data_IF_734711191462
#
_entry.id   IF_734711191462
#
_cell.length_a   1.000
_cell.length_b   1.000
_cell.length_c   1.000
_cell.angle_alpha   90.00
_cell.angle_beta   90.00
_cell.angle_gamma   90.00
#
_symmetry.space_group_name_H-M   'P 1'
#
loop_
_entity.id
_entity.type
_entity.pdbx_description
1 polymer ?
#
# COMPACT_ATOMS: atom_id res chain seq x y z
N UNK A 1 -49.20 -24.30 23.98
CA UNK A 1 -48.15 -23.22 23.95
C UNK A 1 -47.27 -23.45 22.84
N UNK A 2 -47.33 -22.41 21.49
CA UNK A 2 -46.58 -22.49 20.63
C UNK A 2 -45.36 -21.42 20.59
N UNK A 3 -43.97 -22.29 21.12
CA UNK A 3 -42.60 -20.83 21.61
C UNK A 3 -42.24 -20.37 20.62
N UNK A 4 -42.47 -19.29 19.99
CA UNK A 4 -42.14 -18.13 19.10
C UNK A 4 -40.45 -18.18 19.25
N UNK A 5 -39.57 -18.63 18.67
CA UNK A 5 -37.94 -18.60 18.76
C UNK A 5 -37.98 -17.05 17.48
N UNK A 6 -37.53 -15.88 18.14
CA UNK A 6 -37.59 -14.96 17.65
C UNK A 6 -36.04 -14.70 17.13
N UNK A 7 -35.55 -15.34 16.21
CA UNK A 7 -34.13 -15.33 15.78
C UNK A 7 -33.80 -13.48 15.75
N UNK A 8 -32.93 -13.13 16.29
CA UNK A 8 -32.20 -11.58 15.79
C UNK A 8 -31.21 -11.90 15.00
N UNK A 9 -31.17 -11.24 13.79
CA UNK A 9 -30.07 -11.27 13.12
C UNK A 9 -29.60 -9.74 13.51
N UNK A 10 -28.21 -10.11 13.72
CA UNK A 10 -27.06 -9.41 14.28
C UNK A 10 -27.04 -8.69 12.96
N UNK A 11 -27.15 -7.67 12.77
CA UNK A 11 -26.75 -6.54 11.95
C UNK A 11 -25.52 -6.15 12.16
N UNK A 12 -24.44 -7.06 11.82
CA UNK A 12 -23.00 -6.12 12.46
C UNK A 12 -22.84 -4.99 11.90
N UNK A 13 -22.65 -3.51 12.45
CA UNK A 13 -22.46 -2.56 12.16
C UNK A 13 -20.92 -2.49 12.25
N UNK A 14 -20.65 -2.27 10.76
CA UNK A 14 -19.44 -2.02 10.18
C UNK A 14 -18.79 -0.54 10.36
N UNK A 15 -18.32 0.05 11.64
CA UNK A 15 -17.56 1.30 11.63
C UNK A 15 -16.38 1.73 10.25
N UNK A 16 -17.44 2.56 9.78
CA UNK A 16 -16.01 3.17 8.76
C UNK A 16 -14.72 2.84 8.85
N UNK A 17 -14.37 2.29 8.15
CA UNK A 17 -12.50 2.22 8.24
C UNK A 17 -11.42 3.36 8.02
N UNK A 18 -12.26 3.81 7.58
CA UNK A 18 -11.80 5.60 7.31
C UNK A 18 -12.39 6.55 7.22
N UNK A 19 -12.06 7.79 7.79
CA UNK A 19 -12.78 8.98 8.09
C UNK A 19 -14.20 9.29 7.03
N UNK A 20 -13.94 9.49 5.81
CA UNK A 20 -14.60 9.93 4.84
C UNK A 20 -15.55 8.83 4.53
N UNK A 21 -15.59 7.99 5.44
CA UNK A 21 -17.03 6.76 5.14
C UNK A 21 -16.10 5.68 4.10
N UNK A 22 -15.35 5.53 3.55
CA UNK A 22 -14.73 4.64 2.40
C UNK A 22 -14.47 3.05 3.46
N UNK A 23 -14.05 2.21 2.59
CA UNK A 23 -14.03 0.80 3.63
C UNK A 23 -13.04 0.28 2.48
N UNK A 24 -12.58 -0.87 2.97
CA UNK A 24 -11.72 -2.00 2.23
C UNK A 24 -12.87 -2.70 1.84
N UNK A 25 -12.94 -3.24 0.12
CA UNK A 25 -13.54 -3.91 -0.40
C UNK A 25 -13.38 -5.21 -0.13
N UNK A 26 -14.48 -6.02 -0.50
CA UNK A 26 -14.01 -7.35 -0.25
C UNK A 26 -13.93 -7.74 -1.57
N UNK A 27 -12.94 -8.96 -2.10
CA UNK A 27 -13.28 -9.61 -3.53
C UNK A 27 -14.34 -9.97 -3.91
N UNK A 28 -14.17 -9.77 -5.27
CA UNK A 28 -15.71 -9.93 -6.08
C UNK A 28 -14.97 -11.22 -6.88
N UNK A 29 -16.23 -12.87 -7.22
CA UNK A 29 -15.79 -13.47 -7.28
C UNK A 29 -15.41 -13.47 -8.98
N UNK A 30 -16.80 -13.09 -9.88
CA UNK A 30 -16.27 -12.64 -11.14
C UNK A 30 -14.78 -11.80 -11.72
N UNK A 31 -14.97 -10.58 -10.79
CA UNK A 31 -13.27 -9.92 -11.21
C UNK A 31 -12.29 -11.09 -11.05
N UNK A 32 -12.16 -11.57 -10.04
CA UNK A 32 -11.34 -12.70 -9.49
C UNK A 32 -10.90 -13.93 -10.66
N UNK A 33 -11.86 -14.47 -11.09
CA UNK A 33 -11.91 -15.37 -12.22
C UNK A 33 -11.42 -14.68 -13.58
N UNK A 34 -11.61 -13.40 -13.71
CA UNK A 34 -11.12 -12.42 -15.00
C UNK A 34 -10.00 -11.88 -14.54
N UNK A 35 -9.31 -11.79 -13.34
CA UNK A 35 -7.78 -10.66 -13.18
C UNK A 35 -7.00 -11.37 -14.62
N UNK A 36 -6.45 -10.11 -14.59
CA UNK A 36 -5.33 -9.92 -15.67
C UNK A 36 -4.11 -10.17 -14.58
N UNK A 37 -2.95 -11.38 -15.31
CA UNK A 37 -1.67 -11.47 -14.50
C UNK A 37 -0.36 -10.73 -15.80
N UNK A 38 0.12 -9.59 -15.86
CA UNK A 38 0.79 -9.74 -16.73
C UNK A 38 2.14 -10.20 -16.59
N UNK A 39 2.58 -10.55 -15.41
CA UNK A 39 3.86 -11.17 -15.05
C UNK A 39 3.64 -12.17 -14.03
N UNK A 40 4.54 -13.62 -13.88
CA UNK A 40 5.06 -14.23 -13.15
C UNK A 40 6.06 -14.61 -12.31
N UNK A 41 6.21 -14.35 -11.47
CA UNK A 41 7.60 -14.60 -10.75
C UNK A 41 7.72 -16.80 -10.41
N UNK A 42 8.98 -16.93 -10.74
CA UNK A 42 9.10 -18.30 -9.98
C UNK A 42 8.69 -19.19 -9.17
N UNK A 43 8.27 -18.17 -7.86
CA UNK A 43 8.02 -18.76 -6.67
C UNK A 43 6.14 -18.45 -6.79
N UNK A 44 6.00 -18.13 -8.29
CA UNK A 44 4.54 -18.43 -8.67
C UNK A 44 3.38 -17.00 -8.42
N UNK A 45 3.77 -16.27 -7.88
CA UNK A 45 3.04 -14.61 -7.05
C UNK A 45 2.93 -14.41 -8.81
N UNK A 46 1.83 -13.47 -8.99
CA UNK A 46 1.25 -12.89 -9.47
C UNK A 46 0.75 -11.26 -9.63
N UNK A 47 1.98 -10.83 -10.78
CA UNK A 47 1.88 -9.13 -10.89
C UNK A 47 0.54 -8.68 -11.98
N UNK A 48 0.51 -7.64 -11.22
CA UNK A 48 -0.67 -6.82 -12.57
C UNK A 48 0.26 -5.42 -12.50
N UNK A 49 -0.04 -4.53 -13.56
CA UNK A 49 0.93 -3.79 -13.80
C UNK A 49 0.21 -2.37 -14.36
N UNK A 50 -0.91 -1.71 -13.40
CA UNK A 50 -1.77 -0.85 -13.79
C UNK A 50 -1.65 0.23 -15.20
N UNK A 51 0.08 0.39 -15.36
CA UNK A 51 0.14 1.22 -16.63
C UNK A 51 0.13 0.10 -17.83
N UNK A 52 0.44 -1.34 -17.54
CA UNK A 52 0.91 -2.17 -18.75
C UNK A 52 -0.71 -2.23 -19.76
N UNK A 53 -1.68 -2.69 -18.45
CA UNK A 53 -3.29 -2.67 -18.96
C UNK A 53 -4.03 -1.70 -19.98
N UNK A 54 -4.61 -2.11 -20.91
CA UNK A 54 -5.20 -0.89 -21.52
C UNK A 54 -6.25 -0.53 -20.66
N UNK A 55 -7.08 -1.11 -20.18
CA UNK A 55 -8.16 -0.41 -19.16
C UNK A 55 -7.88 0.23 -18.05
N UNK A 56 -6.51 0.08 -17.46
CA UNK A 56 -5.81 1.51 -16.59
C UNK A 56 -4.93 2.34 -16.45
N UNK A 57 -4.17 2.47 -17.81
CA UNK A 57 -2.99 2.73 -18.30
C UNK A 57 -2.97 4.48 -18.04
N UNK A 58 -4.02 5.13 -17.84
CA UNK A 58 -4.64 6.56 -17.91
C UNK A 58 -4.95 6.65 -16.94
N UNK A 59 -4.93 5.70 -15.98
CA UNK A 59 -6.27 5.74 -14.55
C UNK A 59 -5.04 6.22 -13.27
N UNK A 60 -5.06 7.20 -12.31
CA UNK A 60 -4.53 7.14 -11.44
C UNK A 60 -5.39 7.27 -10.19
N UNK A 61 -5.25 6.54 -9.01
CA UNK A 61 -6.15 6.29 -7.80
C UNK A 61 -4.77 6.86 -7.11
N UNK A 62 -5.89 7.11 -6.05
CA UNK A 62 -5.64 7.71 -4.55
C UNK A 62 -5.42 5.91 -3.87
N UNK A 63 -4.35 5.81 -2.73
CA UNK A 63 -4.19 4.57 -2.18
C UNK A 63 -5.43 3.66 -1.94
N UNK A 64 -6.17 3.77 -1.28
CA UNK A 64 -7.33 3.01 -1.23
C UNK A 64 -7.99 2.45 -2.38
N UNK A 65 -8.55 3.58 -3.32
CA UNK A 65 -8.96 2.98 -4.82
C UNK A 65 -8.22 2.30 -5.03
N UNK A 66 -6.64 2.24 -5.35
CA UNK A 66 -5.67 1.57 -6.15
C UNK A 66 -5.91 0.22 -5.30
N UNK A 67 -5.97 0.15 -3.95
CA UNK A 67 -6.15 -0.92 -3.03
C UNK A 67 -7.54 -1.99 -3.34
N UNK A 68 -8.76 -0.77 -3.41
CA UNK A 68 -9.81 -1.49 -3.56
C UNK A 68 -10.03 -2.10 -5.19
N UNK A 69 -9.31 -1.20 -6.03
CA UNK A 69 -9.46 -2.61 -7.01
C UNK A 69 -8.32 -3.31 -7.20
N UNK A 70 -7.75 -3.51 -6.83
CA UNK A 70 -6.80 -5.16 -6.71
C UNK A 70 -7.67 -5.95 -5.47
N UNK A 71 -8.03 -5.86 -4.40
CA UNK A 71 -9.25 -6.63 -3.98
C UNK A 71 -9.98 -7.04 -4.49
N UNK A 72 -10.67 -6.51 -5.14
CA UNK A 72 -11.90 -6.90 -5.93
C UNK A 72 -11.59 -8.14 -6.64
N UNK A 73 -10.33 -8.15 -7.05
CA UNK A 73 -9.43 -8.96 -8.44
C UNK A 73 -8.66 -9.94 -7.50
N UNK A 74 -9.23 -9.97 -5.96
CA UNK A 74 -8.30 -11.34 -4.94
C UNK A 74 -6.89 -11.24 -5.04
N UNK A 75 -6.11 -9.96 -5.45
CA UNK A 75 -5.01 -9.14 -5.45
C UNK A 75 -4.76 -8.55 -4.45
N UNK A 76 -3.68 -7.81 -3.97
CA UNK A 76 -3.86 -6.71 -2.67
C UNK A 76 -2.55 -5.68 -3.90
N UNK A 77 -2.29 -4.32 -3.51
CA UNK A 77 -1.28 -3.50 -3.82
C UNK A 77 -0.11 -4.87 -3.34
N UNK A 78 1.26 -4.30 -4.23
CA UNK A 78 2.52 -4.88 -3.86
C UNK A 78 3.16 -4.85 -2.55
N UNK A 79 3.62 -5.63 -1.72
CA UNK A 79 4.65 -5.81 -0.93
C UNK A 79 5.61 -5.61 -1.18
N UNK A 80 6.81 -5.58 -1.19
CA UNK A 80 7.83 -5.72 -1.56
C UNK A 80 8.99 -6.18 -0.15
N UNK A 81 8.83 -7.98 0.04
CA UNK A 81 8.82 -8.27 1.36
C UNK A 81 10.34 -8.83 1.07
N UNK A 82 11.12 -9.00 -0.13
CA UNK A 82 12.24 -9.06 -0.21
C UNK A 82 13.34 -8.24 -0.87
N UNK A 83 14.76 -8.39 -0.62
CA UNK A 83 15.47 -7.09 -2.00
C UNK A 83 15.55 -7.69 -3.54
N UNK A 84 15.43 -8.37 -3.77
CA UNK A 84 15.04 -9.37 -4.84
C UNK A 84 13.87 -8.77 -5.81
N UNK A 85 12.64 -8.78 -4.89
CA UNK A 85 11.54 -8.31 -5.69
C UNK A 85 11.40 -6.65 -5.58
N UNK A 86 11.98 -6.39 -4.80
CA UNK A 86 12.29 -4.97 -4.39
C UNK A 86 13.15 -4.57 -5.76
N UNK A 87 13.90 -4.80 -5.81
CA UNK A 87 14.83 -4.42 -7.43
C UNK A 87 13.72 -4.85 -8.66
N UNK A 88 13.42 -6.09 -8.88
CA UNK A 88 12.91 -6.16 -9.85
C UNK A 88 11.58 -5.78 -10.37
N UNK A 89 10.85 -4.71 -8.90
CA UNK A 89 9.89 -4.36 -9.44
C UNK A 89 10.60 -2.73 -9.54
N UNK A 90 11.02 -2.16 -9.21
CA UNK A 90 11.97 -0.99 -9.20
C UNK A 90 12.56 -1.17 -10.62
N UNK A 91 13.48 -2.25 -11.09
CA UNK A 91 13.61 -2.21 -13.13
C UNK A 91 12.21 -2.01 -13.54
N UNK A 92 11.28 -2.36 -13.31
CA UNK A 92 9.79 -2.69 -14.10
C UNK A 92 9.34 -0.96 -14.38
N UNK A 93 9.52 -0.18 -13.17
CA UNK A 93 9.51 1.33 -12.62
C UNK A 93 10.34 2.25 -14.14
N UNK A 94 11.39 2.18 -13.69
CA UNK A 94 12.51 2.43 -14.61
C UNK A 94 12.32 2.46 -16.22
N UNK A 95 12.41 1.10 -16.20
CA UNK A 95 12.84 0.77 -18.16
C UNK A 95 11.39 1.27 -18.13
N UNK A 96 9.87 1.14 -18.07
CA UNK A 96 8.80 1.47 -18.25
C UNK A 96 8.30 2.69 -17.98
N UNK A 97 9.02 3.95 -17.89
CA UNK A 97 9.78 5.11 -17.38
C UNK A 97 8.30 5.86 -16.67
N UNK A 98 7.58 4.62 -15.41
CA UNK A 98 6.83 4.90 -14.64
C UNK A 98 6.67 6.08 -13.82
N UNK A 99 6.61 6.94 -13.36
CA UNK A 99 6.70 8.47 -12.44
C UNK A 99 6.75 7.67 -11.01
N UNK A 100 5.54 6.45 -10.66
CA UNK A 100 5.53 6.34 -9.15
C UNK A 100 4.67 5.42 -9.59
N UNK A 101 4.42 4.35 -8.02
CA UNK A 101 3.21 3.41 -7.61
C UNK A 101 2.92 3.56 -6.32
N UNK A 102 1.97 3.73 -6.24
CA UNK A 102 1.43 2.69 -4.69
C UNK A 102 2.04 1.68 -4.37
N UNK A 103 2.03 1.25 -3.10
CA UNK A 103 2.41 -0.03 -2.26
C UNK A 103 1.66 -0.31 -1.36
N UNK A 104 1.28 -1.37 -0.87
CA UNK A 104 0.44 -1.96 -0.06
C UNK A 104 0.74 -1.30 1.47
N UNK A 105 1.92 -0.99 1.53
CA UNK A 105 2.94 -0.29 2.79
C UNK A 105 2.00 0.42 3.18
N UNK A 106 2.01 0.77 4.61
CA UNK A 106 0.88 2.14 5.07
C UNK A 106 1.11 2.12 7.06
N UNK A 107 1.49 3.01 7.46
CA UNK A 107 1.60 3.21 8.87
C UNK A 107 0.33 2.83 9.83
N UNK A 108 0.98 1.94 10.87
CA UNK A 108 -0.44 1.96 11.66
C UNK A 108 -1.04 3.18 12.56
N UNK A 109 -1.75 3.92 11.74
CA UNK A 109 -2.07 5.33 12.78
C UNK A 109 -3.47 5.00 12.88
N UNK A 110 -4.15 3.38 13.34
CA UNK A 110 -5.61 3.44 13.59
C UNK A 110 -5.43 2.73 14.76
N UNK A 111 -6.85 2.26 15.34
CA UNK A 111 -7.61 1.87 16.60
C UNK A 111 -6.20 0.56 16.30
N UNK A 112 -5.68 -0.36 17.62
CA UNK A 112 -4.82 -1.17 17.58
C UNK A 112 -3.85 -1.39 17.43
N UNK A 113 -2.95 -0.02 17.20
CA UNK A 113 -2.01 0.18 16.64
C UNK A 113 -1.04 0.92 17.85
N UNK A 114 -1.03 0.85 19.06
CA UNK A 114 -0.52 1.44 20.24
C UNK A 114 0.12 0.00 20.84
N UNK A 115 0.83 -0.82 20.03
CA UNK A 115 1.28 -1.91 20.81
C UNK A 115 2.76 -1.29 20.70
N UNK A 116 3.31 -1.47 22.13
CA UNK A 116 5.19 -1.07 22.12
C UNK A 116 5.79 -0.94 21.49
N UNK A 117 6.14 -2.08 20.22
CA UNK A 117 6.70 -2.62 19.22
C UNK A 117 6.89 -1.80 18.48
N UNK A 118 5.82 -0.89 17.69
CA UNK A 118 5.16 0.16 16.88
C UNK A 118 5.23 1.53 16.95
N UNK A 119 5.98 1.70 18.53
CA UNK A 119 6.19 2.96 18.85
C UNK A 119 7.43 3.36 18.89
N UNK A 120 7.83 4.68 18.29
CA UNK A 120 7.34 5.71 17.76
C UNK A 120 6.74 4.91 16.41
N UNK A 121 5.70 5.68 16.20
CA UNK A 121 5.00 4.98 14.69
C UNK A 121 5.33 5.20 13.56
N UNK A 122 5.85 6.61 13.95
CA UNK A 122 6.77 7.14 12.52
C UNK A 122 8.10 6.86 11.87
N UNK A 123 8.45 5.44 12.79
CA UNK A 123 9.62 4.77 13.02
C UNK A 123 9.64 3.23 12.79
N UNK A 124 8.50 3.21 13.62
CA UNK A 124 8.64 1.70 14.02
C UNK A 124 7.09 0.92 13.47
N UNK A 125 6.08 1.97 13.15
CA UNK A 125 4.82 1.37 12.42
C UNK A 125 4.26 1.21 11.57
N UNK A 126 5.33 1.07 10.52
CA UNK A 126 5.30 0.81 9.18
C UNK A 126 5.31 -0.47 8.62
N UNK A 127 4.05 -0.81 7.86
CA UNK A 127 3.86 -2.19 7.17
C UNK A 127 3.33 -2.62 6.26
N UNK A 128 3.39 -3.47 5.72
CA UNK A 128 2.96 -3.77 4.50
C UNK A 128 1.57 -4.52 4.71
N UNK A 129 0.20 -4.26 4.39
CA UNK A 129 -0.96 -4.50 4.54
C UNK A 129 -1.64 -5.53 4.11
N UNK A 130 -0.81 -5.76 2.77
CA UNK A 130 -1.57 -7.17 2.22
C UNK A 130 -1.10 -8.31 2.73
N UNK A 131 0.15 -7.99 3.45
CA UNK A 131 0.71 -9.18 4.13
C UNK A 131 0.85 -9.55 5.59
N UNK A 132 0.49 -8.25 6.02
CA UNK A 132 0.72 -7.94 7.62
C UNK A 132 2.20 -7.97 8.20
N UNK A 133 2.88 -7.85 7.03
CA UNK A 133 4.40 -7.55 7.51
C UNK A 133 5.14 -6.29 8.04
N UNK A 134 5.50 -6.26 9.30
CA UNK A 134 6.01 -4.82 9.86
C UNK A 134 7.60 -4.84 9.23
N UNK A 135 7.73 -3.18 8.63
CA UNK A 135 9.10 -3.28 7.83
C UNK A 135 9.95 -3.00 9.05
N UNK A 136 11.48 -2.88 8.41
CA UNK A 136 12.33 -2.45 9.29
C UNK A 136 12.10 -1.05 10.19
N UNK A 137 12.68 -0.62 11.26
CA UNK A 137 12.92 1.45 11.49
C UNK A 137 12.71 1.41 10.56
N UNK A 138 12.24 2.80 10.47
CA UNK A 138 12.82 3.95 9.30
C UNK A 138 14.39 4.07 9.15
N UNK A 139 14.97 4.17 10.81
CA UNK A 139 16.33 4.82 10.86
C UNK A 139 17.37 3.40 10.71
N UNK A 140 16.87 2.47 10.09
CA UNK A 140 17.51 0.90 9.61
C UNK A 140 18.01 0.78 8.13
N UNK A 141 18.53 1.71 7.37
CA UNK A 141 18.91 2.01 5.92
C UNK A 141 19.44 0.62 5.39
N UNK A 142 20.14 0.14 5.80
CA UNK A 142 20.64 -1.00 5.62
C UNK A 142 19.28 -1.85 5.50
N UNK A 143 18.47 -1.86 6.08
CA UNK A 143 17.38 -3.11 5.82
C UNK A 143 15.73 -2.36 5.01
N UNK A 144 16.00 -1.28 4.31
CA UNK A 144 14.55 -0.73 4.05
C UNK A 144 15.32 0.20 2.41
N UNK A 145 13.85 0.34 1.65
CA UNK A 145 14.80 1.32 0.55
C UNK A 145 13.72 2.58 0.63
N UNK A 146 13.56 3.41 1.16
CA UNK A 146 13.60 4.63 1.89
C UNK A 146 14.33 5.74 1.26
N UNK A 147 13.83 6.63 0.46
CA UNK A 147 15.05 7.78 -0.77
C UNK A 147 15.75 8.44 0.70
N UNK A 148 16.77 9.15 0.22
CA UNK A 148 17.90 9.62 0.84
C UNK A 148 17.17 10.98 0.81
N UNK A 149 16.95 11.03 0.00
CA UNK A 149 16.02 12.87 -0.10
C UNK A 149 14.59 13.03 -0.20
N UNK A 150 14.22 13.84 -0.08
CA UNK A 150 12.29 14.41 0.11
C UNK A 150 11.98 15.68 -0.45
N UNK A 151 11.09 15.75 -0.46
CA UNK A 151 10.08 17.34 -0.84
C UNK A 151 10.78 18.76 0.17
N UNK A 152 11.36 18.45 1.07
CA UNK A 152 11.62 19.24 1.97
C UNK A 152 13.29 19.20 2.18
N UNK A 153 13.97 18.05 1.25
CA UNK A 153 15.29 18.39 1.38
C UNK A 153 15.60 17.18 2.37
N UNK A 154 14.86 16.48 3.51
CA UNK A 154 14.90 15.37 4.22
C UNK A 154 14.84 13.88 3.77
N UNK A 155 15.61 12.79 4.28
CA UNK A 155 15.39 11.53 3.84
C UNK A 155 14.18 11.11 4.10
N UNK A 156 13.33 10.27 3.45
CA UNK A 156 11.98 9.57 3.72
C UNK A 156 11.63 8.89 4.65
N UNK A 157 10.90 8.65 5.24
CA UNK A 157 10.20 9.40 5.31
C UNK A 157 9.41 10.65 5.75
N UNK A 158 9.62 11.66 5.13
CA UNK A 158 10.14 13.10 5.32
C UNK A 158 8.07 13.75 5.92
N UNK A 159 7.10 13.19 5.63
CA UNK A 159 5.99 13.54 6.00
C UNK A 159 5.65 15.22 5.88
N UNK A 160 5.97 15.28 4.95
CA UNK A 160 6.16 16.90 4.14
C UNK A 160 5.05 17.60 4.32
N UNK A 161 4.27 17.24 3.37
CA UNK A 161 2.63 17.42 3.47
C UNK A 161 1.58 17.91 4.85
N UNK A 162 2.02 16.83 6.14
CA UNK A 162 1.94 17.37 7.43
C UNK A 162 2.46 18.61 8.10
N UNK A 163 3.49 18.67 7.80
CA UNK A 163 4.99 19.94 8.32
C UNK A 163 4.19 21.23 7.79
N UNK A 164 3.52 20.93 6.26
CA UNK A 164 2.87 21.96 5.65
C UNK A 164 1.90 22.72 5.85
N UNK A 165 0.97 21.90 6.33
CA UNK A 165 -0.40 22.69 7.18
C UNK A 165 -1.25 21.41 6.50
N UNK A 166 -1.28 20.03 5.74
CA UNK A 166 -1.78 19.43 4.04
C UNK A 166 -2.01 18.10 5.35
N UNK A 167 -2.45 16.86 4.98
CA UNK A 167 -2.69 15.82 5.69
C UNK A 167 -1.42 15.02 5.64
N UNK A 168 -1.74 14.24 6.71
CA UNK A 168 -0.64 12.80 7.36
C UNK A 168 0.17 12.08 6.13
N UNK A 169 0.97 12.30 5.50
CA UNK A 169 1.63 11.17 4.23
C UNK A 169 1.72 10.04 5.15
N UNK A 170 1.14 8.47 5.23
CA UNK A 170 0.73 7.97 5.77
C UNK A 170 0.64 6.55 4.98
N UNK A 171 1.03 6.63 3.23
CA UNK A 171 1.29 5.86 2.25
C UNK A 171 2.19 5.69 1.82
N UNK A 172 2.87 4.32 1.46
CA UNK A 172 4.10 4.13 0.88
C UNK A 172 3.60 3.66 -0.52
N UNK A 173 4.74 4.50 -1.39
CA UNK A 173 5.03 4.55 -2.70
C UNK A 173 6.26 4.38 -3.39
N UNK A 174 6.68 3.46 -4.00
CA UNK A 174 8.04 3.64 -4.88
C UNK A 174 8.06 4.71 -6.04
N UNK A 175 8.97 5.72 -5.96
CA UNK A 175 8.95 6.82 -6.55
C UNK A 175 10.01 6.91 -7.24
N UNK A 176 9.95 7.17 -8.93
CA UNK A 176 11.14 7.03 -9.99
C UNK A 176 11.71 8.21 -9.96
N UNK A 177 12.64 8.20 -9.44
CA UNK A 177 14.06 9.47 -9.29
C UNK A 177 13.54 10.44 -9.12
N UNK A 178 12.45 10.75 -8.34
CA UNK A 178 11.15 12.48 -8.21
C UNK A 178 12.66 13.09 -7.69
N UNK A 179 13.26 13.00 -6.73
CA UNK A 179 14.27 13.73 -6.12
C UNK A 179 15.60 13.93 -6.59
N UNK A 180 15.85 13.05 -8.16
CA UNK A 180 16.68 13.09 -8.92
C UNK A 180 18.00 12.29 -7.67
N UNK A 181 17.79 11.51 -7.22
CA UNK A 181 18.85 10.55 -6.00
C UNK A 181 19.58 9.40 -7.33
N UNK A 182 19.10 9.08 -8.32
CA UNK A 182 19.82 8.80 -9.19
C UNK A 182 19.29 7.09 -9.12
N UNK A 183 17.99 6.85 -7.99
CA UNK A 183 17.31 5.57 -7.93
C UNK A 183 15.69 6.13 -7.29
N UNK A 184 15.00 4.44 -8.09
CA UNK A 184 13.95 4.65 -7.61
C UNK A 184 13.75 4.32 -5.70
N UNK A 185 12.91 4.76 -5.21
CA UNK A 185 12.85 4.38 -3.45
C UNK A 185 11.30 4.28 -2.98
N UNK A 186 11.41 4.22 -1.32
CA UNK A 186 10.41 4.69 -0.96
C UNK A 186 10.34 5.93 -0.64
N UNK A 187 8.68 6.51 -0.50
CA UNK A 187 8.88 7.60 -0.40
C UNK A 187 7.27 7.65 0.78
N UNK A 188 7.21 8.72 1.57
CA UNK A 188 5.28 9.24 1.88
C UNK A 188 4.58 9.92 0.63
N UNK A 189 3.35 9.18 0.62
CA UNK A 189 2.32 10.23 0.24
C UNK A 189 1.60 9.79 0.85
#
# INVERSE_FOLDING_TARGET
MKTLMVIAALCAVSKAQFPNGRILEPPVPALCAQRVIHERTPDGKGYFFSWRDPATKNTELDWLDGRNFCRKRCMDLVSLETSAENEWIKKHIVDDKVKYIWTSGRLCDFAGCERADLQPPRVNGWFWTAVLQKLAPTTRRDQNDWSESGGIGRPQPDNREEIQGGAPENCVAVLNQFYNDGKAGYCVM
#
